data_IF_565181401805
#
_entry.id   IF_565181401805
#
_cell.length_a   1.000
_cell.length_b   1.000
_cell.length_c   1.000
_cell.angle_alpha   90.00
_cell.angle_beta   90.00
_cell.angle_gamma   90.00
#
_symmetry.space_group_name_H-M   'P 1'
#
loop_
_entity.id
_entity.type
_entity.pdbx_description
1 polymer ?
#
# COMPACT_ATOMS: atom_id res chain seq x y z
N UNK A 1 15.66 9.19 -3.73
CA UNK A 1 15.04 10.37 -3.20
C UNK A 1 15.80 11.88 -3.30
N UNK A 2 16.98 11.85 -3.05
CA UNK A 2 17.71 13.26 -3.27
C UNK A 2 17.83 13.84 -4.09
N UNK A 3 17.87 12.91 -5.48
CA UNK A 3 17.43 13.47 -6.95
C UNK A 3 16.75 14.12 -6.79
N UNK A 4 14.91 13.17 -6.37
CA UNK A 4 13.96 13.98 -6.74
C UNK A 4 13.19 15.01 -5.76
N UNK A 5 14.34 15.60 -4.72
CA UNK A 5 14.02 16.46 -4.38
C UNK A 5 14.47 17.68 -4.99
N UNK A 6 15.94 17.80 -5.59
CA UNK A 6 16.08 18.28 -6.37
C UNK A 6 15.25 18.91 -7.56
N UNK A 7 15.08 17.57 -8.26
CA UNK A 7 14.29 17.99 -9.41
C UNK A 7 12.49 18.41 -9.19
N UNK A 8 12.12 18.29 -7.48
CA UNK A 8 11.18 18.98 -7.51
C UNK A 8 10.92 20.61 -6.92
N UNK A 9 12.58 20.94 -6.31
CA UNK A 9 13.29 22.10 -6.12
C UNK A 9 12.87 22.81 -7.07
N UNK A 10 13.03 22.16 -8.38
CA UNK A 10 13.28 23.27 -9.88
C UNK A 10 15.04 23.03 -10.32
N UNK A 11 15.94 22.66 -9.64
CA UNK A 11 17.26 22.59 -9.51
C UNK A 11 17.48 22.03 -10.62
N UNK A 12 18.58 21.92 -11.07
CA UNK A 12 18.76 21.19 -12.26
C UNK A 12 20.37 19.71 -11.47
N UNK A 13 20.07 18.68 -12.06
CA UNK A 13 19.83 17.56 -11.07
C UNK A 13 21.29 16.47 -12.20
N UNK A 14 22.59 16.44 -11.77
CA UNK A 14 23.10 15.76 -11.90
C UNK A 14 23.37 13.95 -11.55
N UNK A 15 22.96 12.96 -11.61
CA UNK A 15 22.89 11.74 -10.73
C UNK A 15 23.51 10.66 -11.51
N UNK A 16 24.33 9.85 -10.93
CA UNK A 16 24.76 8.40 -11.62
C UNK A 16 24.96 7.70 -10.44
N UNK A 17 24.07 6.26 -10.85
CA UNK A 17 24.01 4.76 -10.23
C UNK A 17 24.26 3.85 -11.07
N UNK A 18 24.23 2.61 -10.25
CA UNK A 18 24.36 1.56 -10.85
C UNK A 18 23.11 1.06 -12.16
N UNK A 19 21.72 2.14 -11.77
CA UNK A 19 20.44 1.49 -11.97
C UNK A 19 19.92 2.69 -12.85
N UNK A 20 20.05 3.94 -12.52
CA UNK A 20 20.03 5.27 -13.44
C UNK A 20 20.75 6.08 -12.94
N UNK A 21 20.81 7.01 -14.36
CA UNK A 21 21.74 8.17 -14.42
C UNK A 21 20.54 9.28 -14.75
N UNK A 22 20.78 10.71 -14.35
CA UNK A 22 20.31 11.76 -14.93
C UNK A 22 21.54 12.75 -15.32
N UNK A 23 21.40 13.37 -16.30
CA UNK A 23 22.32 14.81 -17.37
C UNK A 23 21.62 15.91 -17.07
N UNK A 24 22.27 16.35 -16.58
CA UNK A 24 21.55 18.20 -16.67
C UNK A 24 19.83 18.01 -16.27
N UNK A 25 19.26 16.82 -15.60
CA UNK A 25 17.83 17.02 -15.64
C UNK A 25 17.56 17.88 -14.91
N UNK A 26 16.27 18.74 -15.07
CA UNK A 26 15.26 19.51 -14.50
C UNK A 26 13.84 19.36 -14.79
N UNK A 27 13.05 19.68 -13.67
CA UNK A 27 11.37 19.20 -14.46
C UNK A 27 11.11 20.87 -14.40
N UNK A 28 10.52 21.60 -15.30
CA UNK A 28 9.36 22.48 -16.43
C UNK A 28 8.83 23.21 -15.34
N UNK A 29 8.13 21.90 -13.87
CA UNK A 29 7.10 22.42 -13.20
C UNK A 29 7.67 21.83 -11.63
N UNK A 30 9.08 22.72 -11.38
CA UNK A 30 9.09 22.11 -10.39
C UNK A 30 8.34 23.39 -9.09
N UNK A 31 7.97 22.14 -7.90
CA UNK A 31 7.35 22.03 -6.89
C UNK A 31 8.17 21.68 -5.71
N UNK A 32 8.71 22.60 -4.52
CA UNK A 32 9.87 22.14 -3.69
C UNK A 32 8.91 21.46 -2.05
N UNK A 33 7.76 22.14 -2.22
CA UNK A 33 6.78 21.15 -1.18
C UNK A 33 6.13 19.85 -1.58
N UNK A 34 6.86 19.20 -2.75
CA UNK A 34 6.26 17.82 -2.96
C UNK A 34 6.74 16.68 -1.64
N UNK A 35 5.96 16.30 -1.37
CA UNK A 35 6.66 15.47 0.07
C UNK A 35 6.44 13.81 -0.78
N UNK A 36 7.59 13.21 -0.44
CA UNK A 36 7.88 11.94 -1.32
C UNK A 36 7.70 10.86 -0.12
N UNK A 37 6.60 10.35 -0.31
CA UNK A 37 6.32 8.46 0.64
C UNK A 37 7.18 7.48 -0.28
N UNK A 38 7.42 6.62 0.44
CA UNK A 38 8.52 5.66 0.06
C UNK A 38 7.38 4.38 0.60
N UNK A 39 7.65 3.25 -0.11
CA UNK A 39 5.92 1.87 0.17
C UNK A 39 7.90 1.09 0.40
N UNK A 40 7.28 0.02 1.37
CA UNK A 40 8.46 -0.94 0.88
C UNK A 40 7.77 -2.09 2.28
N UNK A 41 8.84 -3.12 2.32
CA UNK A 41 8.48 -4.20 3.68
C UNK A 41 9.72 -4.05 4.03
N UNK A 42 10.36 -4.78 5.27
CA UNK A 42 10.87 -4.94 6.43
C UNK A 42 12.23 -3.78 6.57
N UNK A 43 12.99 -4.24 7.35
CA UNK A 43 13.71 -3.28 8.10
C UNK A 43 14.61 -2.52 7.53
N UNK A 44 15.31 -2.61 6.49
CA UNK A 44 16.04 -1.95 5.54
C UNK A 44 15.38 -0.72 4.91
N UNK A 45 13.96 -1.06 4.52
CA UNK A 45 12.92 -0.04 3.66
C UNK A 45 12.68 1.01 5.04
N UNK A 46 11.78 0.54 6.60
CA UNK A 46 11.79 0.74 7.50
C UNK A 46 12.51 2.18 7.86
N UNK A 47 13.74 1.21 7.62
CA UNK A 47 15.29 2.93 8.42
C UNK A 47 15.12 3.74 6.91
N UNK A 48 15.30 3.79 5.75
CA UNK A 48 15.65 4.22 4.78
C UNK A 48 14.37 5.13 4.33
N UNK A 49 13.24 4.82 5.07
CA UNK A 49 12.19 5.64 4.76
C UNK A 49 12.11 6.86 5.85
N UNK A 50 12.29 6.21 7.24
CA UNK A 50 12.44 7.29 8.13
C UNK A 50 13.40 8.08 8.12
N UNK A 51 14.72 7.81 6.97
CA UNK A 51 16.12 8.68 7.10
C UNK A 51 15.65 9.69 6.02
N UNK A 52 15.05 9.18 4.65
CA UNK A 52 14.69 10.31 3.76
C UNK A 52 13.52 10.56 3.34
N UNK A 53 12.59 9.91 3.71
CA UNK A 53 11.44 10.41 3.14
C UNK A 53 10.78 10.91 4.28
N UNK A 54 9.04 11.84 3.48
CA UNK A 54 8.33 12.77 3.93
C UNK A 54 7.54 11.49 4.91
N UNK A 55 7.21 10.48 4.61
CA UNK A 55 6.12 9.42 4.95
C UNK A 55 6.65 8.35 4.49
N UNK A 56 5.52 7.19 4.59
CA UNK A 56 5.93 5.74 4.19
C UNK A 56 4.09 4.68 4.33
N UNK A 57 3.74 4.42 3.11
CA UNK A 57 2.91 3.67 2.48
C UNK A 57 3.29 2.14 3.33
N UNK A 58 2.06 1.99 4.34
CA UNK A 58 2.13 0.44 4.57
C UNK A 58 1.43 -0.02 3.74
N UNK A 59 1.38 -0.89 2.64
CA UNK A 59 0.42 -1.50 1.60
C UNK A 59 0.34 -2.96 2.09
N UNK A 60 -1.26 -3.57 2.21
CA UNK A 60 -1.29 -4.54 2.28
C UNK A 60 -0.51 -5.48 3.09
N UNK A 61 -0.32 -4.79 4.20
CA UNK A 61 0.72 -5.25 5.85
C UNK A 61 -0.27 -6.49 6.23
N UNK A 62 -0.02 -7.51 6.85
CA UNK A 62 -0.35 -8.26 7.39
C UNK A 62 -1.00 -7.43 8.86
N UNK A 63 -1.90 -7.50 9.35
CA UNK A 63 -2.82 -6.50 10.15
C UNK A 63 -2.26 -6.56 11.71
N UNK A 64 -2.09 -7.65 11.94
CA UNK A 64 -1.57 -7.70 13.91
C UNK A 64 0.06 -7.07 13.12
N UNK A 65 0.17 -6.92 12.56
CA UNK A 65 1.89 -6.08 12.01
C UNK A 65 1.52 -4.62 11.77
N UNK A 66 0.61 -4.56 11.82
CA UNK A 66 0.59 -3.08 11.19
C UNK A 66 1.22 -1.98 12.35
N UNK A 67 0.92 -2.13 14.35
CA UNK A 67 1.23 -1.68 14.92
C UNK A 67 2.93 -1.66 15.22
N UNK A 68 3.48 -2.87 14.87
CA UNK A 68 5.27 -2.73 15.02
C UNK A 68 5.63 -2.28 14.01
N UNK A 69 5.05 -2.17 12.41
CA UNK A 69 5.60 -1.37 11.49
C UNK A 69 5.15 0.07 11.68
N UNK A 70 4.19 0.29 12.45
CA UNK A 70 4.16 1.94 12.67
C UNK A 70 5.20 2.34 13.39
N UNK A 71 5.20 1.63 14.94
CA UNK A 71 6.41 1.90 15.90
C UNK A 71 7.78 2.35 15.16
N UNK A 72 7.86 1.09 14.18
CA UNK A 72 9.43 0.81 13.74
C UNK A 72 9.62 1.90 12.98
N UNK A 73 8.59 2.73 12.40
CA UNK A 73 8.69 3.65 11.50
C UNK A 73 8.90 5.10 12.02
N UNK A 74 8.19 5.67 13.21
CA UNK A 74 8.13 6.13 14.22
C UNK A 74 9.44 6.58 14.37
N UNK A 75 9.89 5.56 15.14
CA UNK A 75 11.46 5.58 16.01
C UNK A 75 12.43 5.69 15.06
N UNK A 76 12.39 5.25 13.29
CA UNK A 76 13.32 5.62 12.61
C UNK A 76 13.18 7.11 12.23
N UNK A 77 12.05 7.44 11.91
CA UNK A 77 11.97 9.19 11.83
C UNK A 77 12.33 9.78 12.87
N UNK A 78 11.76 9.62 13.89
CA UNK A 78 12.44 10.47 15.48
C UNK A 78 14.21 10.00 15.50
N UNK A 79 14.84 9.39 15.19
CA UNK A 79 16.25 9.16 15.14
C UNK A 79 16.49 10.34 14.30
N UNK A 80 16.08 10.82 13.05
CA UNK A 80 16.60 11.49 12.06
C UNK A 80 15.73 13.15 11.95
N UNK A 81 14.93 13.09 13.44
CA UNK A 81 14.07 14.49 13.12
C UNK A 81 13.01 15.18 12.21
N UNK A 82 12.41 14.26 12.06
CA UNK A 82 12.13 14.15 10.67
C UNK A 82 10.40 14.37 11.26
N UNK A 83 9.47 14.88 10.52
CA UNK A 83 7.94 15.04 10.46
C UNK A 83 7.64 13.92 9.27
N UNK A 84 6.57 12.77 9.78
CA UNK A 84 6.35 11.72 9.22
C UNK A 84 5.08 11.28 8.84
N UNK A 85 4.92 11.06 7.76
CA UNK A 85 3.38 10.93 7.49
C UNK A 85 3.28 9.53 7.26
N UNK A 86 2.53 8.59 8.17
CA UNK A 86 2.04 7.34 8.07
C UNK A 86 0.45 7.07 6.96
N UNK A 87 0.97 6.21 6.37
CA UNK A 87 -0.69 6.03 5.15
C UNK A 87 -0.45 4.43 5.15
N UNK A 88 -1.92 4.21 5.77
CA UNK A 88 -2.29 2.82 5.34
C UNK A 88 -2.83 2.94 4.02
N UNK A 89 -2.60 1.28 3.60
CA UNK A 89 -3.41 1.26 2.41
C UNK A 89 -3.89 -0.05 1.92
N UNK A 90 -5.01 -0.48 2.43
CA UNK A 90 -5.66 -2.03 1.76
C UNK A 90 -7.00 -1.44 1.13
N UNK A 91 -7.33 -2.51 1.23
CA UNK A 91 -9.10 -2.77 0.51
C UNK A 91 -10.01 -3.02 1.43
N UNK A 92 -11.20 -1.98 0.99
CA UNK A 92 -12.61 -2.53 1.75
C UNK A 92 -13.43 -3.16 1.42
N UNK A 93 -13.22 -4.24 1.49
CA UNK A 93 -14.30 -5.43 1.39
C UNK A 93 -15.50 -5.86 1.61
N UNK A 94 -16.72 -5.22 1.24
CA UNK A 94 -17.86 -5.19 1.47
C UNK A 94 -19.02 -6.22 0.36
N UNK A 95 -18.43 -6.53 -0.38
CA UNK A 95 -19.35 -7.54 -1.66
C UNK A 95 -18.34 -8.62 -1.96
N UNK A 96 -19.20 -9.91 -2.58
CA UNK A 96 -18.03 -11.03 -3.40
C UNK A 96 -17.54 -10.17 -4.25
N UNK A 97 -17.28 -9.25 -4.86
CA UNK A 97 -16.91 -8.64 -6.07
C UNK A 97 -15.04 -7.96 -5.46
N UNK A 98 -15.92 -7.50 -4.68
CA UNK A 98 -14.36 -6.82 -3.51
C UNK A 98 -13.85 -8.07 -3.06
N UNK A 99 -14.20 -9.10 -2.82
CA UNK A 99 -13.13 -10.24 -2.21
C UNK A 99 -12.79 -10.79 -3.58
N UNK A 100 -13.17 -11.15 -4.46
CA UNK A 100 -12.51 -11.45 -5.80
C UNK A 100 -11.41 -10.60 -6.33
N UNK A 101 -11.61 -9.10 -6.19
CA UNK A 101 -10.40 -8.32 -6.44
C UNK A 101 -9.90 -8.40 -4.97
N UNK A 102 -10.08 -8.45 -4.20
CA UNK A 102 -9.09 -8.56 -2.92
C UNK A 102 -7.89 -10.28 -3.11
N UNK A 103 -8.29 -11.19 -3.60
CA UNK A 103 -7.78 -12.15 -3.83
C UNK A 103 -6.83 -11.93 -4.73
N UNK A 104 -7.22 -11.46 -5.93
CA UNK A 104 -6.72 -10.89 -7.46
C UNK A 104 -5.41 -10.45 -6.91
N UNK A 105 -5.63 -9.13 -5.94
CA UNK A 105 -4.55 -8.34 -5.20
C UNK A 105 -3.15 -9.49 -4.56
N UNK A 106 -3.77 -9.87 -3.46
CA UNK A 106 -3.14 -10.69 -3.02
C UNK A 106 -1.99 -11.91 -3.33
N UNK A 107 -2.50 -12.66 -5.01
CA UNK A 107 -2.41 -13.05 -5.61
C UNK A 107 -0.94 -12.96 -5.94
N UNK A 108 -0.63 -11.45 -6.19
CA UNK A 108 0.99 -11.07 -6.63
C UNK A 108 1.75 -11.12 -5.50
N UNK A 109 0.98 -10.89 -4.17
CA UNK A 109 2.06 -10.31 -2.60
C UNK A 109 1.76 -11.55 -2.01
N UNK A 110 1.16 -12.26 -1.89
CA UNK A 110 1.16 -13.22 -0.96
C UNK A 110 2.38 -14.21 -1.08
N UNK A 111 2.92 -14.25 -2.28
CA UNK A 111 4.65 -15.23 -2.45
C UNK A 111 5.36 -14.67 -2.37
N UNK A 112 5.64 -13.06 -2.36
CA UNK A 112 6.55 -12.51 -1.96
C UNK A 112 6.72 -12.13 -0.44
N UNK A 113 5.44 -12.38 0.64
CA UNK A 113 5.84 -12.17 1.66
C UNK A 113 6.61 -13.17 2.71
N UNK A 114 6.88 -12.18 3.44
CA UNK A 114 7.87 -12.66 4.47
C UNK A 114 7.81 -13.90 5.13
N UNK A 115 8.76 -14.77 5.24
CA UNK A 115 8.11 -16.06 6.19
C UNK A 115 7.48 -15.87 7.23
N UNK A 116 7.23 -15.05 8.32
CA UNK A 116 6.77 -14.81 8.79
C UNK A 116 5.16 -15.01 8.33
N UNK A 117 4.90 -14.19 8.04
CA UNK A 117 3.64 -13.56 7.40
C UNK A 117 2.67 -15.05 7.01
N UNK A 118 4.04 -15.64 6.06
CA UNK A 118 3.45 -16.85 5.34
C UNK A 118 2.76 -17.79 6.57
N UNK A 119 3.67 -17.98 7.12
CA UNK A 119 3.95 -18.92 8.82
C UNK A 119 2.32 -18.53 9.71
N UNK A 120 2.13 -16.99 9.74
CA UNK A 120 0.96 -16.81 10.80
C UNK A 120 -0.45 -16.86 9.61
N UNK A 121 -0.21 -17.32 8.68
CA UNK A 121 -1.51 -17.49 7.53
C UNK A 121 -1.56 -19.11 7.56
N UNK A 122 -0.52 -19.61 7.64
CA UNK A 122 -0.67 -21.22 7.49
C UNK A 122 -0.13 -21.61 5.70
N UNK A 123 0.34 -20.67 5.10
CA UNK A 123 0.66 -20.60 3.92
C UNK A 123 1.85 -21.66 3.33
N UNK A 124 1.63 -22.36 2.63
CA UNK A 124 3.34 -23.34 2.65
C UNK A 124 3.79 -23.15 1.30
N UNK A 125 5.03 -23.51 1.17
CA UNK A 125 5.54 -23.56 0.05
C UNK A 125 5.17 -24.01 -1.43
N UNK A 126 4.63 -25.06 -1.55
CA UNK A 126 3.38 -25.47 -2.18
C UNK A 126 2.41 -24.83 -2.17
N UNK A 127 1.76 -23.91 -2.05
CA UNK A 127 0.54 -22.94 -2.12
C UNK A 127 1.68 -21.69 -2.72
N UNK A 128 3.00 -21.28 -2.25
CA UNK A 128 3.33 -20.10 -3.55
C UNK A 128 4.04 -20.78 -4.49
N UNK A 129 4.19 -22.00 -4.53
CA UNK A 129 4.96 -22.48 -6.36
C UNK A 129 3.36 -22.42 -6.85
N UNK A 130 2.02 -23.32 -6.21
CA UNK A 130 1.16 -23.00 -7.37
C UNK A 130 0.74 -21.75 -7.33
N UNK A 131 0.96 -20.45 -6.90
CA UNK A 131 0.01 -19.47 -6.67
C UNK A 131 1.06 -18.65 -8.22
N UNK A 132 2.29 -18.99 -8.03
CA UNK A 132 3.28 -18.01 -9.06
C UNK A 132 2.95 -18.89 -10.48
N UNK A 133 3.19 -19.82 -10.41
CA UNK A 133 2.57 -21.12 -11.39
C UNK A 133 1.65 -20.23 -12.73
N UNK A 134 -0.09 -20.31 -11.72
CA UNK A 134 -0.99 -20.22 -11.91
C UNK A 134 -1.02 -18.48 -12.51
N UNK A 135 -0.27 -17.51 -11.81
CA UNK A 135 0.41 -15.94 -12.58
C UNK A 135 0.37 -15.87 -13.71
N UNK A 136 1.73 -16.80 -14.23
CA UNK A 136 2.47 -16.74 -14.94
C UNK A 136 1.61 -17.51 -16.24
N UNK A 137 0.73 -18.92 -16.19
CA UNK A 137 0.22 -19.14 -17.25
C UNK A 137 -1.21 -19.29 -17.55
N UNK A 138 -1.90 -18.52 -16.41
CA UNK A 138 -3.50 -18.24 -16.83
C UNK A 138 -3.70 -16.58 -15.53
N UNK A 139 -2.36 -15.84 -15.56
CA UNK A 139 -2.85 -14.25 -15.18
C UNK A 139 -3.58 -14.15 -13.31
N UNK A 140 -3.53 -13.22 -13.25
CA UNK A 140 -4.15 -12.65 -11.95
C UNK A 140 -5.84 -13.48 -11.69
N UNK A 141 -6.51 -13.65 -12.53
CA UNK A 141 -7.98 -14.54 -12.23
C UNK A 141 -7.45 -16.35 -12.02
N UNK A 142 -6.37 -17.08 -12.55
CA UNK A 142 -5.85 -17.77 -12.23
C UNK A 142 -5.54 -18.42 -10.93
N UNK A 143 -4.59 -17.66 -10.51
CA UNK A 143 -3.85 -17.62 -9.31
C UNK A 143 -4.63 -16.51 -8.34
N UNK A 144 -6.01 -16.29 -8.51
CA UNK A 144 -7.19 -15.81 -7.34
C UNK A 144 -7.85 -17.00 -6.65
N UNK A 145 -7.73 -17.96 -7.52
CA UNK A 145 -8.83 -19.42 -7.44
C UNK A 145 -7.64 -19.92 -6.23
N UNK A 146 -6.94 -19.75 -6.36
CA UNK A 146 -5.79 -20.55 -5.32
C UNK A 146 -5.49 -19.53 -3.67
N UNK A 147 -6.30 -18.24 -4.31
CA UNK A 147 -5.89 -18.01 -2.77
C UNK A 147 -6.98 -18.35 -2.09
N UNK A 148 -6.67 -19.00 -0.76
CA UNK A 148 -7.46 -19.29 0.44
C UNK A 148 -8.47 -18.36 0.62
N UNK A 149 -9.88 -18.09 1.15
CA UNK A 149 -10.29 -17.33 1.91
C UNK A 149 -10.21 -16.71 2.95
N UNK A 150 -9.65 -17.62 3.97
CA UNK A 150 -9.61 -17.37 5.01
C UNK A 150 -8.35 -16.39 5.75
N UNK A 151 -7.79 -16.69 4.14
CA UNK A 151 -6.43 -15.71 4.45
C UNK A 151 -6.78 -13.73 4.27
N UNK A 152 -7.63 -13.74 3.02
CA UNK A 152 -7.92 -12.85 2.87
C UNK A 152 -8.30 -11.39 4.05
N UNK A 153 -8.81 -11.69 5.34
CA UNK A 153 -9.09 -10.97 6.13
C UNK A 153 -7.82 -10.19 6.92
N UNK A 154 -6.82 -11.22 6.80
CA UNK A 154 -5.45 -10.52 7.41
C UNK A 154 -4.73 -9.55 6.83
N UNK A 155 -5.40 -8.91 5.58
CA UNK A 155 -4.90 -8.26 5.10
C UNK A 155 -5.37 -6.72 4.84
N UNK A 156 -7.47 -7.50 4.58
CA UNK A 156 -8.17 -6.03 4.37
C UNK A 156 -8.91 -5.76 5.17
N UNK A 157 -9.97 -4.81 4.94
CA UNK A 157 -11.23 -4.91 6.04
C UNK A 157 -12.21 -5.35 5.76
N UNK A 158 -13.11 -6.01 6.17
CA UNK A 158 -14.31 -6.96 5.57
C UNK A 158 -15.58 -6.82 6.78
N UNK A 159 -16.45 -6.72 5.92
CA UNK A 159 -17.99 -6.67 6.99
C UNK A 159 -18.88 -5.51 5.91
N UNK A 160 -20.04 -5.47 6.60
CA UNK A 160 -20.68 -4.35 6.31
C UNK A 160 -20.14 -3.07 6.12
N UNK A 161 -20.74 -1.94 5.86
CA UNK A 161 -19.88 -0.81 4.85
C UNK A 161 -19.65 0.17 6.62
N UNK A 162 -20.58 -0.13 7.46
CA UNK A 162 -20.42 0.68 8.77
C UNK A 162 -19.44 -0.04 9.59
N UNK A 163 -19.36 -1.31 9.87
CA UNK A 163 -18.31 -1.99 10.21
C UNK A 163 -16.90 -1.93 9.79
N UNK A 164 -16.67 -2.13 8.44
CA UNK A 164 -15.42 -1.66 7.98
C UNK A 164 -14.78 0.00 8.33
N UNK A 165 -16.10 0.34 8.26
CA UNK A 165 -15.53 1.75 8.61
C UNK A 165 -15.26 2.31 9.98
N UNK A 166 -15.62 2.18 10.94
CA UNK A 166 -15.46 1.81 12.15
C UNK A 166 -14.13 1.17 12.70
N UNK A 167 -14.21 -0.02 12.05
CA UNK A 167 -12.55 -0.89 12.27
C UNK A 167 -11.42 -0.20 11.58
N UNK A 168 -11.62 0.23 10.31
CA UNK A 168 -10.77 1.48 9.84
C UNK A 168 -10.39 2.55 10.60
N UNK A 169 -11.06 3.36 11.13
CA UNK A 169 -11.13 4.33 12.08
C UNK A 169 -10.30 4.12 13.41
N UNK A 170 -10.74 3.08 14.35
CA UNK A 170 -9.97 2.45 15.18
C UNK A 170 -9.09 2.01 15.37
N UNK A 171 -8.62 0.86 14.15
CA UNK A 171 -7.16 0.82 13.91
C UNK A 171 -6.00 1.74 13.47
N UNK A 172 -6.83 3.00 12.83
CA UNK A 172 -6.17 4.25 12.44
C UNK A 172 -5.61 5.13 13.69
N UNK A 173 -6.43 5.02 14.52
CA UNK A 173 -6.41 5.69 15.86
C UNK A 173 -5.32 4.81 17.31
N UNK A 174 -5.92 3.55 16.69
CA UNK A 174 -5.14 2.65 17.77
C UNK A 174 -3.83 2.57 17.62
N UNK A 175 -3.33 2.34 16.08
CA UNK A 175 -1.87 2.51 15.77
C UNK A 175 -1.07 3.89 15.61
N UNK A 176 -1.90 4.66 15.52
CA UNK A 176 -1.27 6.39 15.35
C UNK A 176 -0.66 6.36 13.75
N UNK A 177 -2.11 5.83 13.06
CA UNK A 177 -2.00 6.16 11.07
C UNK A 177 -2.60 7.46 10.86
N UNK A 178 -1.67 8.05 10.43
CA UNK A 178 -2.02 9.38 10.11
C UNK A 178 -2.93 9.65 8.83
N UNK A 179 -3.16 8.92 7.68
CA UNK A 179 -3.97 8.63 6.29
C UNK A 179 -4.09 7.15 5.82
N UNK A 180 -5.19 7.46 5.41
CA UNK A 180 -5.83 5.90 4.78
C UNK A 180 -5.88 6.54 2.91
N UNK A 181 -4.82 5.13 2.14
CA UNK A 181 -5.35 5.04 0.68
C UNK A 181 -6.22 4.27 0.31
N UNK A 182 -6.84 4.98 0.07
CA UNK A 182 -7.73 3.28 -1.06
C UNK A 182 -7.24 3.18 -2.04
N UNK A 183 -6.97 1.53 -2.48
CA UNK A 183 -6.52 1.22 -3.89
C UNK A 183 -7.21 1.80 -4.88
N UNK A 184 -5.98 1.80 -5.82
CA UNK A 184 -6.13 2.73 -7.30
C UNK A 184 -7.36 1.72 -7.87
N UNK A 185 -8.16 1.87 -8.26
CA UNK A 185 -8.75 0.82 -9.30
C UNK A 185 -7.88 0.56 -10.59
N UNK A 186 -7.46 -0.60 -11.43
CA UNK A 186 -6.98 -0.55 -12.43
C UNK A 186 -7.55 0.25 -13.86
N UNK A 187 -6.15 0.98 -13.81
CA UNK A 187 -6.50 2.07 -15.09
C UNK A 187 -7.63 1.55 -16.21
N UNK A 188 -7.51 -0.09 -16.56
CA UNK A 188 -8.25 -0.94 -17.74
C UNK A 188 -10.07 -0.53 -16.76
N UNK A 189 -10.15 -0.50 -16.03
CA UNK A 189 -11.72 -0.18 -15.22
C UNK A 189 -12.55 1.00 -15.80
N UNK A 190 -11.85 2.22 -16.21
CA UNK A 190 -12.46 3.41 -16.74
C UNK A 190 -12.80 4.13 -15.66
N UNK A 191 -12.99 5.82 -15.75
CA UNK A 191 -13.00 6.59 -15.04
C UNK A 191 -14.83 6.54 -14.43
N UNK A 192 -15.79 5.53 -14.94
CA UNK A 192 -16.67 5.52 -14.46
C UNK A 192 -16.96 4.78 -13.33
N UNK A 193 -16.27 3.03 -13.62
CA UNK A 193 -16.07 2.22 -12.34
C UNK A 193 -15.20 3.33 -11.18
N UNK A 194 -14.25 4.03 -11.73
CA UNK A 194 -12.98 5.07 -10.82
C UNK A 194 -14.32 5.92 -9.87
N UNK A 195 -14.91 6.82 -10.65
CA UNK A 195 -16.20 7.85 -9.59
C UNK A 195 -17.27 6.97 -9.08
N UNK A 196 -17.70 5.60 -9.07
CA UNK A 196 -18.43 4.62 -8.45
C UNK A 196 -17.74 4.19 -7.04
N UNK A 197 -16.42 3.75 -7.51
CA UNK A 197 -15.68 3.29 -6.48
C UNK A 197 -15.54 4.65 -5.17
N UNK A 198 -14.99 5.73 -5.55
CA UNK A 198 -14.76 6.72 -4.77
C UNK A 198 -16.25 7.37 -3.99
N UNK A 199 -17.32 6.87 -4.70
CA UNK A 199 -18.77 7.11 -4.52
C UNK A 199 -19.14 6.41 -3.29
N UNK A 200 -18.82 5.41 -3.43
CA UNK A 200 -19.16 3.87 -2.47
C UNK A 200 -18.28 4.17 -1.37
N UNK A 201 -17.53 4.33 -1.49
CA UNK A 201 -16.27 5.19 -0.20
C UNK A 201 -16.93 5.95 0.44
N UNK A 202 -16.81 6.95 -0.13
CA UNK A 202 -17.89 8.31 0.31
C UNK A 202 -18.60 7.94 1.62
N UNK A 203 -19.95 7.22 0.75
CA UNK A 203 -21.07 6.96 0.97
C UNK A 203 -20.38 5.71 2.66
N UNK A 204 -19.60 5.04 2.35
CA UNK A 204 -19.06 4.47 3.53
C UNK A 204 -19.03 5.38 5.08
N UNK A 205 -18.65 6.33 4.56
CA UNK A 205 -17.78 7.49 6.00
C UNK A 205 -19.13 8.48 5.71
N UNK A 206 -20.05 8.52 5.45
CA UNK A 206 -20.89 9.11 5.35
C UNK A 206 -21.27 10.61 4.96
N UNK A 207 -19.88 10.82 4.09
CA UNK A 207 -19.41 11.75 3.49
C UNK A 207 -20.48 12.40 2.17
N UNK A 208 -21.07 13.44 1.95
CA UNK A 208 -21.96 13.91 0.70
C UNK A 208 -20.60 14.15 0.14
N UNK A 209 -20.79 13.70 -1.49
CA UNK A 209 -20.22 13.48 -2.76
C UNK A 209 -20.99 14.95 -3.29
N UNK A 210 -20.75 16.23 -3.20
CA UNK A 210 -21.16 17.16 -4.35
C UNK A 210 -20.66 16.63 -5.25
N UNK A 211 -21.70 16.38 -6.63
CA UNK A 211 -21.44 16.29 -7.93
C UNK A 211 -20.98 17.92 -8.58
#
# INVERSE_FOLDING_TARGET
VGALRGLYAGEEVDADSESFGFRAARLEYGRADMKILLAGRGPRMTDLGGRLADGFVLSWVHRDLLDDHVTSLRLAAKAHGRQFTIVWSTMLVTTDADLWMARESLSFRLPDSPAVVKEMIGMTEGDTVAIRDALRHGGPPAAARLVREEWVPHFVLMGSPEAVADEMLSTMARCGIDEFQLPSLPAAAGAEAAATSIRRTAEIFGAEVAC
#
